data_IF_173201381284
#
_entry.id   IF_173201381284
#
_cell.length_a   1.000
_cell.length_b   1.000
_cell.length_c   1.000
_cell.angle_alpha   90.00
_cell.angle_beta   90.00
_cell.angle_gamma   90.00
#
_symmetry.space_group_name_H-M   'P 1'
#
loop_
_entity.id
_entity.type
_entity.pdbx_description
1 polymer ?
#
# COMPACT_ATOMS: atom_id res chain seq x y z
N UNK A 1 2.37 15.07 -18.91
CA UNK A 1 2.66 16.13 -17.26
C UNK A 1 1.45 17.68 -17.40
N UNK A 2 0.55 17.26 -16.65
CA UNK A 2 0.17 18.42 -16.11
C UNK A 2 -0.01 19.25 -14.96
N UNK A 3 0.36 20.30 -14.67
CA UNK A 3 0.41 21.43 -13.88
C UNK A 3 -1.00 21.88 -13.04
N UNK A 4 -0.99 21.54 -11.69
CA UNK A 4 -2.35 22.20 -11.18
C UNK A 4 -2.18 22.81 -10.31
N UNK A 5 -1.10 23.25 -9.72
CA UNK A 5 -0.68 24.01 -8.57
C UNK A 5 0.75 24.62 -8.90
N UNK A 6 1.21 25.32 -8.07
CA UNK A 6 2.58 26.06 -7.68
C UNK A 6 3.44 24.59 -7.64
N UNK A 7 4.53 24.50 -8.63
CA UNK A 7 6.00 23.64 -8.17
C UNK A 7 7.11 23.85 -7.86
N UNK A 8 7.93 23.37 -6.80
CA UNK A 8 9.38 23.71 -7.02
C UNK A 8 9.94 21.78 -6.59
N UNK A 9 11.41 22.52 -6.79
CA UNK A 9 12.10 21.04 -6.71
C UNK A 9 12.21 20.61 -5.55
N UNK A 10 11.42 19.45 -5.09
CA UNK A 10 12.11 18.54 -4.13
C UNK A 10 13.18 18.23 -3.22
N UNK A 11 13.06 18.01 -1.69
CA UNK A 11 14.72 16.94 -1.50
C UNK A 11 14.18 16.02 -1.08
N UNK A 12 13.39 15.72 -1.07
CA UNK A 12 12.56 13.96 -0.83
C UNK A 12 11.74 13.37 -1.36
N UNK A 13 11.60 12.58 -1.84
CA UNK A 13 10.62 11.87 -2.60
C UNK A 13 10.07 10.71 -1.77
N UNK A 14 8.75 10.48 -1.62
CA UNK A 14 7.94 9.49 -1.14
C UNK A 14 7.52 8.82 -2.23
N UNK A 15 6.84 7.60 -2.18
CA UNK A 15 6.07 7.07 -3.52
C UNK A 15 5.34 5.90 -2.59
N UNK A 16 4.03 5.87 -3.05
CA UNK A 16 3.39 5.23 -2.79
C UNK A 16 3.76 3.45 -3.45
N UNK A 17 2.93 2.84 -3.34
CA UNK A 17 4.02 1.47 -3.73
C UNK A 17 3.05 0.25 -5.02
N UNK A 18 1.84 0.13 -4.45
CA UNK A 18 0.65 -0.64 -5.17
C UNK A 18 -0.09 0.25 -6.00
N UNK A 19 -0.07 -0.41 -7.15
CA UNK A 19 -0.84 0.96 -8.68
C UNK A 19 0.28 2.26 -8.72
N UNK A 20 1.24 1.89 -8.23
CA UNK A 20 2.04 3.20 -8.42
C UNK A 20 3.68 2.60 -9.39
N UNK A 21 3.94 1.59 -8.70
CA UNK A 21 5.26 1.24 -9.38
C UNK A 21 4.64 -0.31 -10.02
N UNK A 22 3.73 -1.03 -9.90
CA UNK A 22 3.22 -2.57 -10.62
C UNK A 22 1.84 -2.04 -10.20
N UNK A 23 1.31 -3.07 -11.39
CA UNK A 23 -0.16 -3.28 -11.05
C UNK A 23 -0.52 -4.58 -10.47
N UNK A 24 -1.44 -3.83 -9.23
CA UNK A 24 -1.69 -4.30 -7.86
C UNK A 24 -2.96 -5.31 -8.18
N UNK A 25 -3.37 -5.50 -9.23
CA UNK A 25 -5.24 -5.53 -9.40
C UNK A 25 -4.53 -7.51 -9.44
N UNK A 26 -3.76 -7.65 -10.56
CA UNK A 26 -3.87 -8.99 -10.66
C UNK A 26 -2.90 -9.59 -9.73
N UNK A 27 -1.91 -9.01 -8.60
CA UNK A 27 -1.23 -9.69 -7.53
C UNK A 27 -2.34 -9.92 -6.48
N UNK A 28 -3.00 -8.70 -6.22
CA UNK A 28 -4.12 -8.91 -4.82
C UNK A 28 -4.84 -9.67 -5.07
N UNK A 29 -5.62 -10.31 -6.47
CA UNK A 29 -6.64 -10.88 -6.43
C UNK A 29 -6.11 -12.27 -6.89
N UNK A 30 -5.29 -12.95 -7.04
CA UNK A 30 -4.35 -14.12 -6.95
C UNK A 30 -4.11 -14.06 -5.73
N UNK A 31 -3.66 -13.88 -4.44
CA UNK A 31 -3.56 -13.27 -3.23
C UNK A 31 -4.66 -13.83 -2.63
N UNK A 32 -5.79 -13.12 -2.57
CA UNK A 32 -6.98 -13.50 -2.24
C UNK A 32 -7.64 -14.66 -2.42
N UNK A 33 -7.39 -14.95 -3.66
CA UNK A 33 -8.12 -16.40 -3.78
C UNK A 33 -7.71 -17.30 -3.28
N UNK A 34 -6.13 -17.70 -3.77
CA UNK A 34 -5.26 -18.46 -3.18
C UNK A 34 -5.77 -18.75 -1.60
N UNK A 35 -5.85 -17.56 -0.90
CA UNK A 35 -5.70 -17.76 0.85
C UNK A 35 -7.21 -18.23 1.06
N UNK A 36 -8.28 -17.68 0.61
CA UNK A 36 -10.04 -18.00 0.77
C UNK A 36 -9.72 -19.54 0.21
N UNK A 37 -9.36 -20.31 -0.88
CA UNK A 37 -9.07 -21.50 -1.15
C UNK A 37 -8.41 -22.44 0.15
N UNK A 38 -7.36 -21.88 0.35
CA UNK A 38 -6.37 -22.57 1.86
C UNK A 38 -7.13 -22.98 2.70
N UNK A 39 -7.82 -21.97 3.08
CA UNK A 39 -8.86 -21.43 4.48
C UNK A 39 -10.17 -22.52 4.36
N UNK A 40 -11.11 -22.31 3.36
CA UNK A 40 -11.61 -22.83 2.99
C UNK A 40 -11.62 -24.32 3.02
N UNK A 41 -10.65 -25.01 2.12
CA UNK A 41 -10.75 -26.38 2.00
C UNK A 41 -9.84 -27.19 2.89
N UNK A 42 -8.83 -26.39 3.70
CA UNK A 42 -8.30 -27.11 5.28
C UNK A 42 -8.94 -27.29 6.71
N UNK A 43 -9.67 -26.16 6.66
CA UNK A 43 -10.45 -25.71 7.78
C UNK A 43 -11.85 -25.41 7.68
N UNK A 44 -12.21 -25.55 6.69
CA UNK A 44 -13.96 -25.24 6.75
C UNK A 44 -14.39 -26.44 6.15
N UNK A 45 -15.27 -26.09 5.36
CA UNK A 45 -16.36 -26.90 4.79
C UNK A 45 -16.32 -27.65 3.65
N UNK A 46 -14.31 -27.94 3.29
CA UNK A 46 -13.87 -27.93 2.06
C UNK A 46 -13.92 -27.06 0.29
N UNK A 47 -15.00 -26.06 0.69
CA UNK A 47 -14.99 -25.46 -0.41
C UNK A 47 -13.92 -23.74 0.07
N UNK A 48 -14.23 -23.22 -1.28
CA UNK A 48 -13.39 -21.68 -0.79
C UNK A 48 -14.29 -21.13 -0.20
N UNK A 49 -13.34 -20.21 0.64
CA UNK A 49 -14.27 -19.40 1.58
C UNK A 49 -14.93 -18.18 0.93
N UNK A 50 -16.06 -18.17 0.93
CA UNK A 50 -16.74 -17.09 0.13
C UNK A 50 -16.60 -15.58 0.44
N UNK A 51 -16.53 -14.71 -0.17
CA UNK A 51 -16.86 -13.09 -0.40
C UNK A 51 -18.00 -12.43 1.08
N UNK A 52 -18.58 -13.20 1.04
CA UNK A 52 -19.86 -12.48 1.91
C UNK A 52 -19.07 -13.54 3.32
N UNK A 53 -18.97 -14.11 3.55
CA UNK A 53 -18.66 -14.63 4.73
C UNK A 53 -17.13 -14.24 5.11
N UNK A 54 -16.44 -13.50 4.19
CA UNK A 54 -15.27 -12.86 4.72
C UNK A 54 -15.45 -11.54 5.39
N UNK A 55 -16.25 -11.02 4.33
CA UNK A 55 -16.85 -9.53 4.71
C UNK A 55 -17.60 -9.44 5.66
N UNK A 56 -18.57 -10.10 6.06
CA UNK A 56 -19.08 -10.08 7.31
C UNK A 56 -18.30 -10.19 8.71
N UNK A 57 -17.53 -11.05 8.44
CA UNK A 57 -16.14 -11.14 9.72
C UNK A 57 -15.45 -10.15 9.87
N UNK A 58 -15.07 -9.35 8.58
CA UNK A 58 -14.64 -8.49 8.56
C UNK A 58 -14.86 -7.20 9.38
N UNK A 59 -16.15 -6.96 9.00
CA UNK A 59 -17.49 -6.15 9.68
C UNK A 59 -17.51 -6.18 10.65
N UNK A 60 -17.43 -7.24 11.42
CA UNK A 60 -17.67 -7.75 12.35
C UNK A 60 -16.22 -6.99 13.60
N UNK A 61 -15.12 -7.47 12.84
CA UNK A 61 -13.80 -7.56 13.62
C UNK A 61 -13.73 -5.50 13.74
N UNK A 62 -14.10 -5.01 12.26
CA UNK A 62 -14.09 -3.45 12.61
C UNK A 62 -15.33 -2.56 13.51
N UNK A 63 -16.57 -3.33 13.75
CA UNK A 63 -17.09 -2.96 14.71
C UNK A 63 -16.76 -2.91 16.12
N UNK A 64 -16.19 -3.74 16.59
CA UNK A 64 -15.25 -4.13 17.92
C UNK A 64 -13.73 -3.05 18.16
N UNK A 65 -13.27 -3.37 16.88
CA UNK A 65 -12.32 -2.37 16.99
C UNK A 65 -11.89 -1.88 15.63
N UNK A 66 -12.05 -0.50 15.49
CA UNK A 66 -12.32 0.02 14.47
C UNK A 66 -11.17 0.99 13.96
N UNK A 67 -10.02 0.92 14.89
CA UNK A 67 -8.56 0.91 14.40
C UNK A 67 -7.45 -0.03 13.66
N UNK A 68 -8.36 -1.13 13.44
CA UNK A 68 -8.23 -2.29 12.71
C UNK A 68 -8.30 -1.92 11.22
N UNK A 69 -8.88 -0.73 10.54
CA UNK A 69 -8.94 -0.30 9.68
C UNK A 69 -7.46 0.34 9.19
N UNK A 70 -6.64 1.04 9.98
CA UNK A 70 -5.79 1.12 9.82
C UNK A 70 -4.08 0.18 9.37
N UNK A 71 -4.72 -0.88 9.63
CA UNK A 71 -3.80 -1.88 9.69
C UNK A 71 -4.32 -3.29 9.37
N UNK A 72 -4.19 -2.99 7.81
CA UNK A 72 -4.58 -4.37 7.03
C UNK A 72 -4.42 -5.69 7.45
N UNK A 73 -2.56 -5.70 8.14
CA UNK A 73 -1.99 -7.03 8.37
C UNK A 73 -2.87 -7.40 10.03
N UNK A 74 -2.90 -6.95 10.27
CA UNK A 74 -3.46 -7.02 11.82
C UNK A 74 -4.82 -7.19 11.42
N UNK A 75 -5.82 -6.62 10.45
CA UNK A 75 -7.13 -7.25 10.45
C UNK A 75 -7.08 -8.46 9.68
N UNK A 76 -6.54 -9.03 9.14
CA UNK A 76 -6.67 -10.28 8.31
C UNK A 76 -6.41 -11.24 9.31
N UNK A 77 -5.22 -11.07 10.06
CA UNK A 77 -4.77 -11.81 11.05
C UNK A 77 -6.02 -12.11 12.16
N UNK A 78 -6.82 -11.17 12.67
CA UNK A 78 -8.06 -11.11 13.54
C UNK A 78 -8.97 -11.76 12.44
N UNK A 79 -9.34 -11.62 10.96
CA UNK A 79 -10.28 -12.18 10.76
C UNK A 79 -10.05 -13.97 10.21
N UNK A 80 -8.67 -14.27 9.97
CA UNK A 80 -8.57 -15.65 9.84
C UNK A 80 -8.68 -16.86 11.36
N UNK A 81 -8.52 -15.67 12.35
CA UNK A 81 -8.22 -16.29 13.59
C UNK A 81 -9.88 -16.57 14.09
N UNK A 82 -10.66 -15.49 13.99
CA UNK A 82 -12.10 -15.61 14.14
C UNK A 82 -12.51 -16.62 13.23
N UNK A 83 -12.19 -16.60 12.00
CA UNK A 83 -12.86 -17.85 10.77
C UNK A 83 -13.08 -19.57 11.38
N UNK A 84 -11.60 -19.69 12.04
CA UNK A 84 -11.17 -20.54 12.71
C UNK A 84 -11.72 -21.13 13.95
N UNK A 85 -12.02 -19.87 14.58
CA UNK A 85 -12.61 -20.12 15.95
C UNK A 85 -13.92 -20.65 15.83
N UNK A 86 -14.96 -20.27 14.80
CA UNK A 86 -16.31 -20.69 14.24
C UNK A 86 -15.81 -22.04 13.60
N UNK A 87 -14.92 -22.47 13.44
CA UNK A 87 -14.84 -23.75 12.62
C UNK A 87 -14.49 -24.46 14.02
N UNK A 88 -14.58 -24.24 15.17
CA UNK A 88 -14.23 -25.19 15.99
C UNK A 88 -12.90 -25.34 16.54
N UNK A 89 -11.88 -24.64 15.85
CA UNK A 89 -10.84 -24.82 16.52
C UNK A 89 -10.48 -24.49 18.02
N UNK A 90 -9.68 -24.82 18.72
CA UNK A 90 -9.13 -23.84 19.93
C UNK A 90 -8.39 -22.56 19.45
N UNK A 91 -8.80 -21.69 20.72
CA UNK A 91 -8.34 -20.15 20.85
C UNK A 91 -6.42 -20.18 20.33
N UNK A 92 -5.88 -20.87 21.15
CA UNK A 92 -3.91 -21.08 20.82
C UNK A 92 -3.85 -21.87 19.37
N UNK A 93 -4.54 -22.88 18.51
CA UNK A 93 -4.96 -23.31 17.58
C UNK A 93 -5.09 -22.42 16.68
N UNK A 94 -6.39 -21.48 16.68
CA UNK A 94 -6.39 -20.51 16.02
C UNK A 94 -5.46 -19.29 15.69
N UNK A 95 -4.82 -18.93 16.50
CA UNK A 95 -3.96 -18.03 16.73
C UNK A 95 -2.61 -18.56 15.69
N UNK A 96 -2.00 -19.60 16.06
CA UNK A 96 -0.97 -20.17 15.55
C UNK A 96 -1.10 -20.35 14.01
N UNK A 97 -2.66 -20.76 13.28
CA UNK A 97 -3.01 -21.08 12.52
C UNK A 97 -3.01 -20.03 11.66
N UNK A 98 -3.55 -19.19 12.13
CA UNK A 98 -3.90 -17.53 11.50
C UNK A 98 -2.38 -16.64 11.40
N UNK A 99 -1.45 -16.82 11.94
CA UNK A 99 0.15 -16.84 11.85
C UNK A 99 0.39 -17.27 10.86
N UNK A 100 0.34 -18.77 10.73
CA UNK A 100 0.70 -19.02 9.28
C UNK A 100 0.10 -18.89 7.98
N UNK A 101 -1.30 -18.70 8.02
CA UNK A 101 -2.41 -18.30 6.82
C UNK A 101 -1.97 -16.59 6.48
N UNK A 102 -1.39 -15.68 7.59
CA UNK A 102 -0.52 -14.55 7.15
C UNK A 102 0.59 -14.47 6.75
N UNK A 103 1.20 -15.57 7.08
CA UNK A 103 2.96 -15.85 6.71
C UNK A 103 2.80 -16.16 5.01
N UNK A 104 2.30 -16.83 4.77
CA UNK A 104 1.71 -17.54 3.21
C UNK A 104 1.12 -16.06 2.36
N UNK A 105 0.26 -15.68 3.23
CA UNK A 105 -0.69 -14.93 2.47
C UNK A 105 0.63 -13.38 2.23
N UNK A 106 1.12 -13.06 2.85
CA UNK A 106 2.11 -12.01 2.38
C UNK A 106 2.99 -12.75 1.58
N UNK A 107 3.49 -13.48 1.68
CA UNK A 107 4.60 -14.46 0.33
C UNK A 107 4.19 -15.00 -0.97
N UNK A 108 2.77 -14.89 -1.16
CA UNK A 108 1.95 -14.97 -2.15
C UNK A 108 2.02 -13.38 -2.53
N UNK A 109 1.24 -13.13 -1.73
CA UNK A 109 1.48 -10.74 -2.49
C UNK A 109 2.71 -10.34 -2.65
N UNK A 110 3.59 -11.41 -1.91
CA UNK A 110 4.82 -10.48 -2.19
C UNK A 110 5.56 -10.82 -4.08
N UNK A 111 4.92 -11.98 -4.36
CA UNK A 111 5.25 -12.59 -5.62
C UNK A 111 4.98 -10.94 -6.86
N UNK A 112 5.54 -10.31 -6.62
CA UNK A 112 5.43 -8.85 -7.35
C UNK A 112 6.66 -9.18 -8.65
N UNK A 113 6.34 -8.61 -9.65
CA UNK A 113 7.06 -8.03 -11.07
C UNK A 113 6.85 -6.50 -11.08
N UNK A 114 8.04 -6.00 -10.54
CA UNK A 114 7.92 -4.66 -11.03
C UNK A 114 8.56 -4.51 -12.56
N UNK A 115 8.04 -3.38 -13.13
CA UNK A 115 8.50 -3.43 -14.62
C UNK A 115 9.91 -2.92 -14.50
N UNK A 116 10.84 -3.15 -15.74
CA UNK A 116 12.15 -2.77 -15.39
C UNK A 116 12.31 -1.18 -15.51
N UNK A 117 11.44 -0.47 -16.54
CA UNK A 117 11.45 0.66 -16.50
C UNK A 117 11.04 1.45 -15.52
N UNK A 118 10.43 0.75 -14.28
CA UNK A 118 10.10 1.28 -13.43
C UNK A 118 11.36 1.39 -12.31
N UNK A 119 11.79 0.40 -12.32
CA UNK A 119 13.08 0.16 -11.69
C UNK A 119 13.69 0.92 -12.03
N UNK A 120 14.90 1.32 -13.38
CA UNK A 120 14.82 2.18 -13.64
C UNK A 120 15.15 3.73 -13.47
N UNK A 121 13.73 3.98 -13.48
CA UNK A 121 13.65 5.24 -12.86
C UNK A 121 14.12 5.58 -11.53
N UNK A 122 13.59 4.42 -10.35
CA UNK A 122 13.65 4.99 -9.45
C UNK A 122 15.11 4.22 -8.97
N UNK A 123 16.11 3.75 -9.60
CA UNK A 123 17.02 3.92 -8.99
C UNK A 123 18.38 5.24 -10.05
N UNK A 124 17.73 5.89 -10.60
CA UNK A 124 17.98 7.27 -11.46
C UNK A 124 17.49 7.97 -10.21
N UNK A 125 16.36 8.05 -9.94
CA UNK A 125 15.88 8.98 -8.86
C UNK A 125 16.63 9.03 -7.08
N UNK A 126 17.44 7.77 -6.82
CA UNK A 126 18.01 7.40 -5.55
C UNK A 126 19.45 7.84 -5.96
N UNK A 127 19.66 8.92 -7.07
CA UNK A 127 21.22 9.19 -7.05
C UNK A 127 21.15 10.57 -7.03
N UNK A 128 20.16 11.00 -6.58
CA UNK A 128 19.79 12.58 -6.53
C UNK A 128 18.49 13.01 -5.26
N UNK A 129 17.70 11.94 -4.96
CA UNK A 129 17.11 12.05 -3.48
C UNK A 129 17.02 10.76 -3.08
N UNK A 130 16.91 11.14 -1.83
CA UNK A 130 16.08 9.84 -0.60
C UNK A 130 14.96 9.52 -1.43
N UNK A 131 14.77 8.59 -1.04
CA UNK A 131 13.78 8.00 -1.49
C UNK A 131 12.79 7.37 -0.60
N UNK A 132 11.81 6.90 -0.33
CA UNK A 132 10.97 6.80 0.92
C UNK A 132 9.45 6.33 0.26
N UNK A 133 9.15 4.87 0.68
CA UNK A 133 8.35 3.90 0.30
C UNK A 133 7.19 4.36 1.16
N UNK A 134 5.77 4.44 1.23
CA UNK A 134 4.63 4.57 1.95
C UNK A 134 3.49 3.87 1.11
N UNK A 135 3.60 3.11 2.36
CA UNK A 135 2.18 2.13 1.53
C UNK A 135 1.08 1.39 2.38
N UNK A 136 -0.24 1.80 2.06
CA UNK A 136 -1.24 1.46 3.08
C UNK A 136 -1.70 -0.38 2.85
N UNK A 137 -0.84 -1.00 1.63
CA UNK A 137 -0.95 -2.24 1.78
C UNK A 137 0.30 -3.06 2.52
N UNK A 138 0.69 -4.49 2.38
CA UNK A 138 1.23 -5.25 3.50
C UNK A 138 1.89 -6.38 2.71
N UNK A 139 2.28 -6.29 1.33
CA UNK A 139 3.33 -6.46 0.49
C UNK A 139 4.74 -6.60 1.10
N UNK A 140 5.58 -7.81 0.82
CA UNK A 140 7.32 -7.22 1.52
C UNK A 140 7.50 -6.85 0.51
N UNK A 141 8.42 -5.68 0.34
CA UNK A 141 9.40 -4.92 -0.76
C UNK A 141 10.61 -6.26 -0.82
N UNK A 142 11.44 -6.88 0.40
CA UNK A 142 12.36 -7.59 0.31
C UNK A 142 12.11 -8.80 -0.54
N UNK A 143 10.43 -9.53 -0.14
CA UNK A 143 10.34 -10.90 -0.95
C UNK A 143 10.25 -10.48 -2.75
N UNK A 144 9.92 -9.23 -2.79
CA UNK A 144 9.30 -8.38 -3.93
C UNK A 144 10.62 -8.13 -4.96
N UNK A 145 11.52 -8.19 -4.10
CA UNK A 145 13.35 -8.20 -4.53
C UNK A 145 13.12 -6.45 -5.07
N UNK A 146 12.38 -5.51 -4.43
CA UNK A 146 12.57 -3.70 -5.21
C UNK A 146 13.05 -3.07 -3.72
N UNK A 147 13.26 -3.77 -2.48
CA UNK A 147 14.02 -2.78 -0.99
C UNK A 147 15.20 -1.97 -1.59
N UNK A 148 15.87 -2.30 -2.24
CA UNK A 148 16.89 -1.30 -2.50
C UNK A 148 17.27 -0.30 -3.33
N UNK A 149 15.59 0.13 -3.41
CA UNK A 149 15.00 1.00 -4.73
C UNK A 149 14.95 2.28 -3.64
N UNK A 150 14.23 2.25 -2.66
CA UNK A 150 14.07 3.05 -0.84
C UNK A 150 15.37 3.04 -0.06
N UNK A 151 15.41 4.11 0.45
CA UNK A 151 16.35 3.89 1.65
C UNK A 151 15.55 3.76 3.07
N UNK A 152 14.17 3.55 3.08
CA UNK A 152 13.11 3.46 4.22
C UNK A 152 11.93 3.10 3.33
N UNK A 153 10.94 2.29 4.05
CA UNK A 153 9.59 1.78 3.63
C UNK A 153 8.87 1.64 4.76
N UNK A 154 8.16 2.71 4.99
CA UNK A 154 6.94 2.88 6.15
C UNK A 154 5.61 2.08 5.37
N UNK A 155 4.98 0.99 6.20
CA UNK A 155 3.61 0.37 6.31
C UNK A 155 2.84 0.97 7.49
N UNK A 156 1.70 0.99 6.68
CA UNK A 156 0.37 1.40 7.56
C UNK A 156 0.65 0.31 8.54
N UNK A 157 0.02 0.91 10.23
CA UNK A 157 -0.21 -0.02 11.13
C UNK A 157 -1.49 0.76 12.17
N UNK A 158 -1.53 0.47 13.34
CA UNK A 158 -2.52 0.94 14.33
C UNK A 158 -1.56 2.04 15.06
N UNK A 159 -0.21 1.96 14.71
CA UNK A 159 0.21 3.20 15.41
C UNK A 159 1.29 3.91 13.99
N UNK A 160 0.55 3.19 13.33
CA UNK A 160 1.42 4.50 12.12
C UNK A 160 0.27 4.26 10.93
N UNK A 161 -0.96 5.06 11.21
CA UNK A 161 -2.25 4.98 10.45
C UNK A 161 -1.88 5.63 9.05
N UNK A 162 -2.79 4.41 8.30
CA UNK A 162 -2.89 4.75 6.69
C UNK A 162 -2.94 5.84 6.14
N UNK A 163 -3.03 6.34 5.01
CA UNK A 163 -3.17 7.16 4.25
C UNK A 163 -4.23 7.47 4.11
N UNK A 164 -5.15 8.37 4.04
CA UNK A 164 -4.98 9.66 3.58
C UNK A 164 -4.30 10.54 5.44
N UNK A 165 -3.82 9.78 6.18
CA UNK A 165 -3.50 10.27 7.42
C UNK A 165 -1.95 10.90 6.98
N UNK A 166 -1.75 12.08 7.96
CA UNK A 166 -0.96 12.35 7.47
C UNK A 166 0.30 11.86 8.06
N UNK A 167 0.48 11.06 9.32
CA UNK A 167 1.37 10.62 9.79
C UNK A 167 2.84 10.23 9.14
N UNK A 168 2.26 8.66 7.61
CA UNK A 168 3.40 8.25 7.27
C UNK A 168 4.45 9.60 6.24
N UNK A 169 3.98 10.71 5.87
CA UNK A 169 4.32 11.87 5.09
C UNK A 169 5.37 12.88 5.67
N UNK A 170 4.25 12.76 7.37
CA UNK A 170 5.44 13.68 8.52
C UNK A 170 6.52 12.88 9.12
N UNK A 171 6.59 11.48 8.98
CA UNK A 171 7.64 10.29 9.68
C UNK A 171 8.27 10.34 8.39
N UNK A 172 8.48 10.57 7.43
CA UNK A 172 9.56 10.58 6.03
C UNK A 172 10.14 11.63 6.08
N UNK A 173 9.44 13.00 6.06
CA UNK A 173 9.74 14.12 6.51
C UNK A 173 11.22 14.24 7.57
N UNK A 174 10.38 13.88 8.94
CA UNK A 174 10.99 13.78 10.33
C UNK A 174 12.61 12.46 10.15
N UNK A 175 12.52 12.02 9.27
CA UNK A 175 13.42 10.60 8.87
C UNK A 175 14.39 11.31 8.01
N UNK A 176 14.33 11.99 7.21
CA UNK A 176 15.20 12.50 6.28
C UNK A 176 15.80 13.75 7.05
N UNK A 177 15.25 14.14 7.96
CA UNK A 177 15.44 15.79 8.31
C UNK A 177 15.13 16.98 7.48
N UNK A 178 14.41 16.81 6.93
CA UNK A 178 13.43 17.97 6.01
C UNK A 178 12.24 18.86 6.64
N UNK A 179 12.09 20.11 6.06
CA UNK A 179 10.78 20.05 6.08
C UNK A 179 9.49 19.56 5.09
N UNK A 180 8.18 19.63 5.94
CA UNK A 180 6.90 18.83 5.23
C UNK A 180 7.07 19.74 4.04
N UNK A 181 7.08 20.95 3.33
CA UNK A 181 6.78 21.73 2.28
C UNK A 181 7.72 21.04 1.05
N UNK A 182 9.32 20.06 1.37
CA UNK A 182 10.35 20.05 0.83
C UNK A 182 9.96 18.60 0.31
N UNK A 183 9.00 18.12 0.73
CA UNK A 183 8.76 16.33 0.37
C UNK A 183 7.93 16.74 -0.51
N UNK A 184 7.80 15.88 -2.08
CA UNK A 184 6.85 15.13 -2.86
C UNK A 184 6.70 13.65 -2.55
N UNK A 185 5.22 13.63 -2.62
CA UNK A 185 4.69 12.27 -2.41
C UNK A 185 4.56 11.95 -4.23
N UNK A 186 4.79 10.52 -4.89
CA UNK A 186 4.37 10.01 -5.87
C UNK A 186 3.62 8.85 -5.71
N UNK A 187 2.10 9.48 -6.23
CA UNK A 187 0.99 7.87 -6.20
C UNK A 187 -0.15 7.79 -6.99
N UNK A 188 -0.82 6.61 -6.71
CA UNK A 188 -2.07 7.03 -8.42
C UNK A 188 -3.31 7.59 -7.50
N UNK A 189 -3.47 7.11 -6.29
CA UNK A 189 -5.21 7.27 -6.01
C UNK A 189 -5.40 8.70 -5.33
N UNK A 190 -6.12 9.23 -5.82
CA UNK A 190 -6.88 10.63 -5.05
C UNK A 190 -7.22 10.43 -3.75
N UNK A 191 -7.67 9.55 -3.08
CA UNK A 191 -8.09 9.49 -1.78
C UNK A 191 -6.97 9.60 -0.68
N UNK A 192 -6.29 8.77 -0.86
CA UNK A 192 -4.94 8.55 -0.38
C UNK A 192 -4.03 9.39 -0.49
N UNK A 193 -3.31 9.26 -1.52
CA UNK A 193 -2.18 9.71 -1.92
C UNK A 193 -1.91 11.59 -2.14
N UNK A 194 -3.08 11.82 -2.53
CA UNK A 194 -2.83 13.22 -3.33
C UNK A 194 -3.58 13.89 -1.86
N UNK A 195 -4.81 13.30 -1.34
CA UNK A 195 -4.93 13.80 0.00
C UNK A 195 -4.56 14.17 1.07
N UNK A 196 -3.95 12.72 1.50
CA UNK A 196 -2.55 12.33 2.64
C UNK A 196 -1.78 13.81 2.29
N UNK A 197 -0.78 13.58 1.26
CA UNK A 197 -0.03 14.59 0.72
C UNK A 197 -0.33 16.14 1.14
N UNK A 198 -1.42 16.44 0.40
CA UNK A 198 -1.96 18.23 0.67
C UNK A 198 -2.25 18.10 2.34
N UNK A 199 -2.71 17.51 2.91
CA UNK A 199 -3.20 17.55 4.31
C UNK A 199 -1.79 17.22 5.24
N UNK A 200 -0.58 16.67 5.27
CA UNK A 200 0.26 16.84 5.69
C UNK A 200 1.12 18.11 5.11
N UNK A 201 0.58 18.99 4.15
CA UNK A 201 1.46 19.88 3.86
C UNK A 201 2.48 19.87 2.61
N UNK A 202 2.83 18.50 1.74
CA UNK A 202 3.86 17.93 1.27
C UNK A 202 3.20 18.05 -0.49
N UNK A 203 4.14 18.11 -1.20
CA UNK A 203 3.94 18.68 -2.64
C UNK A 203 3.01 16.70 -3.17
N UNK A 204 2.89 17.20 -4.26
CA UNK A 204 2.18 15.63 -4.60
C UNK A 204 1.76 15.68 -6.42
N UNK A 205 2.05 14.32 -6.75
CA UNK A 205 2.82 13.75 -8.12
C UNK A 205 1.18 12.89 -8.28
N UNK A 206 0.23 12.61 -9.00
CA UNK A 206 -0.19 11.50 -9.25
C UNK A 206 -0.03 11.13 -10.63
N UNK A 207 0.39 10.17 -10.43
CA UNK A 207 0.52 9.21 -11.79
C UNK A 207 -1.13 8.16 -11.98
N UNK A 208 -1.45 7.71 -13.24
CA UNK A 208 -2.27 7.22 -13.72
C UNK A 208 -2.25 5.83 -14.48
N UNK A 209 -1.11 5.40 -14.57
CA UNK A 209 -0.73 4.32 -15.34
C UNK A 209 -1.07 3.13 -15.77
N UNK A 210 -1.47 2.87 -14.39
CA UNK A 210 -2.48 1.58 -14.04
C UNK A 210 -3.89 1.75 -13.66
N UNK A 211 -4.07 2.84 -13.70
CA UNK A 211 -5.71 3.51 -13.51
C UNK A 211 -6.31 4.92 -13.90
N UNK A 212 -6.62 4.28 -15.03
CA UNK A 212 -6.77 5.76 -15.59
C UNK A 212 -8.65 5.85 -15.55
N UNK A 213 -8.74 6.68 -14.39
CA UNK A 213 -9.95 7.16 -13.66
C UNK A 213 -10.50 8.42 -14.65
N UNK A 214 -11.23 8.13 -15.39
CA UNK A 214 -11.67 9.12 -16.19
C UNK A 214 -12.73 10.35 -15.95
N UNK A 215 -12.51 10.34 -14.07
CA UNK A 215 -13.66 10.97 -13.61
C UNK A 215 -12.59 12.37 -13.67
N UNK A 216 -13.67 13.48 -13.54
CA UNK A 216 -12.70 15.02 -12.68
C UNK A 216 -12.16 14.69 -11.66
N UNK A 217 -11.17 14.83 -11.43
CA UNK A 217 -10.19 15.47 -10.23
C UNK A 217 -11.01 16.31 -9.36
N UNK A 218 -11.33 15.93 -8.32
CA UNK A 218 -11.94 16.64 -6.88
C UNK A 218 -11.46 17.14 -5.98
N UNK A 219 -9.82 16.49 -6.06
CA UNK A 219 -8.45 17.26 -5.38
C UNK A 219 -7.31 17.03 -6.58
N UNK A 220 -7.00 18.20 -6.82
CA UNK A 220 -5.82 18.62 -7.56
C UNK A 220 -4.90 18.63 -7.04
N UNK A 221 -3.57 16.98 -8.22
CA UNK A 221 -2.72 17.50 -7.01
C UNK A 221 -1.92 18.66 -7.63
N UNK A 222 -0.16 18.75 -7.33
CA UNK A 222 0.44 19.81 -7.90
C UNK A 222 0.72 19.24 -9.43
N UNK A 223 1.21 18.06 -10.23
CA UNK A 223 1.37 17.42 -10.91
C UNK A 223 0.73 16.56 -11.08
N UNK A 224 0.17 15.89 -12.58
CA UNK A 224 -0.13 14.80 -13.26
C UNK A 224 0.59 14.34 -14.02
N UNK A 225 0.77 12.89 -14.27
CA UNK A 225 1.82 12.57 -15.15
C UNK A 225 0.70 10.88 -15.49
N UNK A 226 0.43 10.94 -16.85
CA UNK A 226 0.56 9.08 -17.52
C UNK A 226 1.30 8.06 -17.20
N UNK A 227 2.63 8.17 -17.31
CA UNK A 227 3.77 7.58 -16.74
C UNK A 227 5.12 7.14 -15.38
N UNK A 228 4.97 6.53 -14.92
CA UNK A 228 6.19 6.80 -13.79
C UNK A 228 7.93 7.40 -14.74
N UNK A 229 7.79 7.13 -15.88
CA UNK A 229 8.85 7.81 -16.33
C UNK A 229 9.07 9.05 -16.84
N UNK A 230 8.20 9.69 -16.94
CA UNK A 230 7.77 11.03 -16.95
C UNK A 230 8.36 11.64 -15.54
N UNK A 231 8.35 10.99 -14.54
CA UNK A 231 9.32 12.28 -13.40
C UNK A 231 10.61 12.13 -13.94
N UNK A 232 10.97 11.23 -14.52
CA UNK A 232 12.76 12.28 -14.99
C UNK A 232 13.07 13.46 -15.56
N UNK A 233 11.45 13.68 -16.67
CA UNK A 233 11.28 14.94 -17.10
C UNK A 233 10.94 15.68 -16.02
N UNK A 234 10.48 15.39 -15.22
CA UNK A 234 10.13 16.37 -13.91
C UNK A 234 10.86 16.95 -12.81
N UNK A 235 12.30 16.01 -12.62
CA UNK A 235 13.04 15.82 -11.88
C UNK A 235 14.46 15.78 -11.56
N UNK A 236 15.03 15.22 -13.09
CA UNK A 236 15.94 14.90 -13.23
C UNK A 236 16.26 16.07 -13.98
#
# INVERSE_FOLDING_TARGET
MIFYRDWHTPRVLTLDLDDTLYDNGPVIDYAEDYIKTRIGVEYLDGNRLSNEVYSSVRQEMLSVCPELEYDVSMLRYFIFKELLLRAGKSSDDSGAIAEDLMHDFIKVRSRINVPRETLDVLYRLKQRYPLIGLTNGNSSPKLARYEDCFDEVILAAVNMPSKPNPAMFLYAAMYVGVDISEVCHIGDNENTDVLGAIKAGAMCVRQTQYHCDNSELRILPHVCINNIAELTDLLL
#
